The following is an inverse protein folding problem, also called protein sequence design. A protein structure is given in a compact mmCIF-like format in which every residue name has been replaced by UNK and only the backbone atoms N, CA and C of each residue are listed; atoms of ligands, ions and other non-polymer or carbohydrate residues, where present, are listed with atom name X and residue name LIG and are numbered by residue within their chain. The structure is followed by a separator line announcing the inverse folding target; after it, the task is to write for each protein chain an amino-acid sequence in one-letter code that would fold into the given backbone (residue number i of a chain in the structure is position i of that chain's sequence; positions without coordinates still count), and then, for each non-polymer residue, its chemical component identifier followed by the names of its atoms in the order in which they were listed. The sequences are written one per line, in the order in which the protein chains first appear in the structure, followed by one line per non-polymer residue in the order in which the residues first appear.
data_IF_783206731437
#
_entry.id   IF_783206731437
#
_cell.length_a   1.000
_cell.length_b   1.000
_cell.length_c   1.000
_cell.angle_alpha   90.00
_cell.angle_beta   90.00
_cell.angle_gamma   90.00
#
_symmetry.space_group_name_H-M   'P 1'
#
loop_
_entity.id
_entity.type
_entity.pdbx_description
1 polymer ?
#
# COMPACT_ATOMS: atom_id res chain seq x y z
N UNK A 1 -34.67 -26.25 -0.66
CA UNK A 1 -34.82 -25.47 -1.94
C UNK A 1 -34.50 -23.70 -0.98
N UNK A 2 -33.53 -23.24 -1.91
CA UNK A 2 -32.99 -21.92 -0.65
C UNK A 2 -33.72 -20.91 -1.18
N UNK A 3 -34.31 -20.14 0.13
CA UNK A 3 -35.78 -19.01 -0.21
C UNK A 3 -34.71 -18.04 0.73
N UNK A 4 -33.70 -17.33 -0.36
CA UNK A 4 -32.90 -15.97 -0.48
C UNK A 4 -33.71 -15.22 -1.74
N UNK A 5 -34.54 -14.31 -1.23
CA UNK A 5 -35.25 -13.23 -1.55
C UNK A 5 -34.01 -12.66 -2.53
N UNK A 6 -33.96 -12.58 -3.87
CA UNK A 6 -33.16 -11.57 -4.92
C UNK A 6 -33.35 -10.46 -4.30
N UNK A 7 -31.59 -9.78 -4.71
CA UNK A 7 -31.48 -8.45 -3.82
C UNK A 7 -31.91 -7.54 -5.34
N UNK A 8 -32.77 -6.71 -4.87
CA UNK A 8 -33.99 -5.59 -5.91
C UNK A 8 -32.83 -4.92 -6.78
N UNK A 9 -31.33 -4.45 -6.24
CA UNK A 9 -30.34 -3.65 -7.30
C UNK A 9 -28.90 -5.04 -7.60
N UNK A 10 -29.28 -4.79 -8.78
CA UNK A 10 -28.72 -5.69 -9.33
C UNK A 10 -27.36 -4.64 -9.65
N UNK A 11 -26.18 -4.10 -8.76
CA UNK A 11 -25.25 -3.40 -8.97
C UNK A 11 -24.41 -3.20 -10.12
N UNK A 12 -24.84 -2.42 -10.99
CA UNK A 12 -24.69 -2.56 -12.68
C UNK A 12 -23.08 -1.46 -12.83
N UNK A 13 -21.76 -2.27 -13.23
CA UNK A 13 -20.65 -1.85 -13.50
C UNK A 13 -20.54 -0.70 -14.86
N UNK A 14 -21.59 -0.81 -15.15
CA UNK A 14 -21.83 -0.61 -16.57
C UNK A 14 -21.34 1.65 -16.32
N UNK A 15 -21.82 1.96 -14.81
CA UNK A 15 -21.51 3.12 -14.18
C UNK A 15 -19.95 3.31 -14.26
N UNK A 16 -19.18 3.21 -15.44
CA UNK A 16 -17.79 3.68 -15.59
C UNK A 16 -17.78 5.18 -15.56
N UNK A 17 -18.92 5.67 -14.69
CA UNK A 17 -19.19 7.22 -14.79
C UNK A 17 -19.37 7.74 -13.44
N UNK A 18 -19.16 7.03 -12.53
CA UNK A 18 -19.73 7.60 -10.79
C UNK A 18 -18.17 7.71 -10.23
N UNK A 19 -17.19 7.20 -10.77
CA UNK A 19 -15.93 7.84 -10.19
C UNK A 19 -15.62 9.09 -10.94
N UNK A 20 -16.26 10.07 -10.29
CA UNK A 20 -15.97 11.34 -10.85
C UNK A 20 -14.53 11.71 -10.14
N UNK A 21 -13.67 11.94 -11.77
CA UNK A 21 -11.83 12.05 -11.01
C UNK A 21 -11.54 12.30 -9.61
N UNK A 22 -11.35 11.07 -9.11
CA UNK A 22 -10.92 11.47 -7.71
C UNK A 22 -9.57 11.68 -7.75
N UNK A 23 -9.21 12.79 -7.21
CA UNK A 23 -7.95 13.72 -6.85
C UNK A 23 -7.35 12.86 -6.41
N UNK A 24 -7.00 11.95 -6.51
CA UNK A 24 -5.86 11.20 -6.13
C UNK A 24 -4.46 11.29 -6.24
N UNK A 25 -3.57 11.84 -5.39
CA UNK A 25 -2.20 12.52 -5.66
C UNK A 25 -1.72 11.21 -6.25
N UNK A 26 -1.37 11.34 -7.77
CA UNK A 26 -0.53 10.41 -8.44
C UNK A 26 1.07 10.37 -8.67
N UNK A 27 1.50 11.82 -8.01
CA UNK A 27 2.89 12.06 -8.25
C UNK A 27 3.97 11.10 -7.12
N UNK A 28 5.42 11.84 -6.98
CA UNK A 28 6.31 11.24 -6.31
C UNK A 28 5.58 11.04 -5.18
N UNK A 29 6.08 10.14 -4.33
CA UNK A 29 6.26 9.64 -2.79
C UNK A 29 7.07 10.53 -2.06
N UNK A 30 6.77 11.10 -0.82
CA UNK A 30 7.64 12.02 -0.14
C UNK A 30 8.28 11.62 0.84
N UNK A 31 9.17 12.14 1.35
CA UNK A 31 10.11 11.29 2.72
C UNK A 31 9.14 11.96 3.80
N UNK A 32 8.55 12.60 3.81
CA UNK A 32 7.10 12.38 5.06
C UNK A 32 6.59 11.40 4.96
N UNK A 33 5.69 11.35 3.84
CA UNK A 33 4.28 10.12 3.38
C UNK A 33 5.23 8.86 4.24
N UNK A 34 6.42 8.83 3.85
CA UNK A 34 7.36 7.25 3.87
C UNK A 34 7.55 7.26 5.41
N UNK A 35 7.96 8.27 5.98
CA UNK A 35 7.88 8.51 7.64
C UNK A 35 6.84 8.42 8.65
N UNK A 36 5.72 8.99 7.88
CA UNK A 36 4.36 8.94 8.28
C UNK A 36 3.66 7.55 8.51
N UNK A 37 4.32 6.69 7.35
CA UNK A 37 3.47 5.10 6.67
C UNK A 37 4.50 4.25 8.12
N UNK A 38 5.73 4.70 7.89
CA UNK A 38 6.36 3.90 8.71
C UNK A 38 6.21 4.08 10.47
N UNK A 39 5.76 5.00 10.71
CA UNK A 39 5.04 5.32 12.14
C UNK A 39 3.79 4.88 12.34
N UNK A 40 3.27 4.61 11.05
CA UNK A 40 1.49 4.00 11.78
C UNK A 40 2.06 2.50 11.29
N UNK A 41 3.12 2.06 11.33
CA UNK A 41 3.38 0.34 11.29
C UNK A 41 2.74 -0.21 12.59
N UNK A 42 1.56 -1.36 12.58
CA UNK A 42 1.42 -2.30 13.71
C UNK A 42 2.81 -3.12 14.45
N UNK A 43 3.05 -2.55 15.80
CA UNK A 43 4.10 -3.40 16.16
C UNK A 43 3.69 -4.62 16.04
N UNK A 44 5.21 -5.35 16.86
CA UNK A 44 4.42 -6.55 17.46
C UNK A 44 3.84 -7.63 16.31
N UNK A 45 4.19 -7.40 15.05
CA UNK A 45 3.78 -7.91 14.32
C UNK A 45 5.02 -9.44 14.07
N UNK A 46 4.73 -10.53 14.06
CA UNK A 46 5.62 -11.93 13.85
C UNK A 46 6.46 -11.21 12.49
N UNK A 47 7.88 -10.88 12.93
CA UNK A 47 8.53 -10.02 11.76
C UNK A 47 8.63 -11.21 10.57
N UNK A 48 8.22 -11.36 9.42
CA UNK A 48 8.60 -11.62 8.11
C UNK A 48 10.37 -12.45 8.09
N UNK A 49 9.86 -13.68 7.02
CA UNK A 49 11.07 -14.37 6.94
C UNK A 49 12.57 -13.34 6.76
N UNK A 50 12.43 -12.81 6.79
CA UNK A 50 13.59 -11.40 6.65
C UNK A 50 14.11 -10.65 8.01
N UNK A 51 13.31 -11.17 9.25
CA UNK A 51 13.44 -10.61 10.20
C UNK A 51 13.48 -8.90 10.63
N UNK A 52 13.06 -8.80 9.79
CA UNK A 52 12.90 -7.01 9.89
C UNK A 52 11.42 -6.50 10.65
N UNK A 53 11.95 -6.47 11.91
CA UNK A 53 10.63 -6.16 12.34
C UNK A 53 10.09 -4.59 12.28
N UNK A 54 8.92 -4.44 12.50
CA UNK A 54 8.73 -2.66 12.56
C UNK A 54 9.11 -1.74 13.05
N UNK A 55 9.51 -2.00 14.15
CA UNK A 55 10.95 -1.53 15.27
C UNK A 55 11.79 -1.49 15.11
N UNK A 56 12.80 -1.73 14.14
CA UNK A 56 13.65 -1.71 13.25
C UNK A 56 13.65 -0.74 12.40
N UNK A 57 12.85 -0.80 11.47
CA UNK A 57 11.95 0.30 10.44
C UNK A 57 12.10 1.44 11.33
N UNK A 58 11.34 1.84 12.37
CA UNK A 58 10.74 2.76 13.16
C UNK A 58 12.18 3.14 13.76
N UNK A 59 13.13 2.14 14.52
CA UNK A 59 14.48 2.60 15.26
C UNK A 59 15.25 3.55 13.97
N UNK A 60 15.18 2.98 12.68
CA UNK A 60 16.42 3.58 11.85
C UNK A 60 16.36 4.91 11.04
N UNK A 61 14.91 6.26 11.61
CA UNK A 61 14.63 7.47 11.39
C UNK A 61 14.92 7.49 9.97
N UNK A 62 15.38 8.91 9.71
CA UNK A 62 16.17 9.39 8.38
C UNK A 62 16.70 8.68 6.87
N UNK A 63 17.72 8.06 7.49
CA UNK A 63 18.12 7.31 6.50
C UNK A 63 17.60 6.30 5.82
N UNK A 64 16.38 5.28 7.00
CA UNK A 64 15.42 4.08 6.34
C UNK A 64 14.62 4.34 5.78
N UNK A 65 14.19 6.05 6.07
CA UNK A 65 12.74 6.32 5.47
C UNK A 65 12.93 6.90 4.24
N UNK A 66 14.14 7.62 3.81
CA UNK A 66 14.89 7.75 2.55
C UNK A 66 15.37 6.98 1.43
N UNK A 67 15.99 5.55 2.06
CA UNK A 67 16.28 4.80 1.47
C UNK A 67 14.84 4.02 0.91
N UNK A 68 14.01 4.00 1.15
CA UNK A 68 12.14 3.44 1.42
C UNK A 68 11.86 4.69 0.28
N UNK A 69 11.80 5.89 0.61
CA UNK A 69 11.05 6.81 -0.14
C UNK A 69 11.97 6.24 -1.66
N UNK A 70 13.18 6.10 -1.81
CA UNK A 70 13.74 5.93 -3.30
C UNK A 70 13.28 4.91 -3.67
N UNK A 71 13.38 3.86 -3.17
CA UNK A 71 12.61 2.33 -3.28
C UNK A 71 11.17 2.16 -3.65
N UNK A 72 10.45 3.15 -3.60
CA UNK A 72 8.47 2.94 -3.76
C UNK A 72 8.92 3.97 -4.44
N UNK A 73 9.48 4.96 -5.37
CA UNK A 73 9.75 6.04 -6.22
C UNK A 73 10.11 5.15 -7.26
N UNK A 74 11.05 4.44 -7.12
CA UNK A 74 11.85 3.80 -8.26
C UNK A 74 10.91 2.74 -8.95
N UNK A 75 9.90 1.92 -8.08
CA UNK A 75 8.85 0.97 -8.26
C UNK A 75 8.05 1.57 -8.41
N UNK A 76 7.47 2.79 -8.52
CA UNK A 76 6.50 3.91 -9.01
C UNK A 76 6.21 4.03 -10.24
N UNK A 77 7.34 4.52 -10.83
CA UNK A 77 7.91 5.00 -11.58
C UNK A 77 8.14 3.91 -13.54
N UNK A 78 9.13 2.76 -12.72
CA UNK A 78 8.93 1.45 -13.41
C UNK A 78 7.62 0.74 -13.90
N UNK A 79 6.87 0.71 -12.68
CA UNK A 79 5.48 0.44 -12.39
C UNK A 79 6.11 -1.51 -12.86
N UNK A 80 7.36 -1.82 -11.31
CA UNK A 80 8.13 -3.24 -11.40
C UNK A 80 7.91 -3.06 -9.79
N UNK A 81 7.72 -4.22 -9.12
CA UNK A 81 8.21 -4.56 -8.28
C UNK A 81 9.27 -5.56 -7.85
N UNK A 82 10.38 -5.66 -7.05
CA UNK A 82 11.15 -6.53 -6.87
C UNK A 82 10.38 -8.25 -6.87
N UNK A 83 10.65 -9.20 -7.27
CA UNK A 83 10.52 -9.99 -7.31
C UNK A 83 10.11 -10.95 -6.09
N UNK A 84 11.14 -10.48 -5.08
CA UNK A 84 10.95 -10.66 -3.92
C UNK A 84 9.26 -10.90 -3.11
N UNK A 85 8.62 -9.41 -3.52
CA UNK A 85 7.59 -9.10 -2.99
C UNK A 85 6.71 -10.32 -3.93
N UNK A 86 6.85 -10.41 -5.19
CA UNK A 86 6.02 -11.30 -5.85
C UNK A 86 5.74 -12.85 -5.11
N UNK A 87 6.64 -13.42 -4.72
CA UNK A 87 7.07 -14.33 -4.13
C UNK A 87 6.36 -14.89 -2.55
N UNK A 88 5.91 -13.59 -2.36
CA UNK A 88 5.46 -13.47 -0.15
C UNK A 88 3.98 -14.48 -0.26
#
# INVERSE_FOLDING_TARGET
MHNQPQPSIMHRFDDENVLGELNVDIGCITVEETLTAIRCLKNRKAPCLNEIAAEKLKAGDMPITEQLTTLYNSCWHQRNVPEDWKKA
#
